data_IF_481454023351
#
_entry.id   IF_481454023351
#
_cell.length_a   1.000
_cell.length_b   1.000
_cell.length_c   1.000
_cell.angle_alpha   90.00
_cell.angle_beta   90.00
_cell.angle_gamma   90.00
#
_symmetry.space_group_name_H-M   'P 1'
#
loop_
_entity.id
_entity.type
_entity.pdbx_description
1 polymer ?
#
# COMPACT_ATOMS: atom_id res chain seq x y z
N UNK A 1 35.82 -24.15 12.53
CA UNK A 1 37.26 -24.91 12.45
C UNK A 1 37.87 -24.05 13.64
N UNK A 2 37.61 -24.96 14.70
CA UNK A 2 38.18 -25.88 15.23
C UNK A 2 39.09 -26.80 14.80
N UNK A 3 40.05 -27.07 15.74
CA UNK A 3 41.22 -27.88 14.85
C UNK A 3 42.32 -26.92 14.80
N UNK A 4 43.70 -27.09 15.22
CA UNK A 4 44.49 -28.37 16.41
C UNK A 4 45.75 -27.69 16.64
N UNK A 5 46.44 -28.16 17.46
CA UNK A 5 47.99 -28.44 17.66
C UNK A 5 48.83 -27.31 17.29
N UNK A 6 50.28 -26.97 17.90
CA UNK A 6 51.13 -27.99 18.97
C UNK A 6 51.88 -26.70 18.92
N UNK A 7 52.68 -27.05 20.47
CA UNK A 7 53.82 -26.82 20.47
C UNK A 7 55.28 -27.48 19.86
N UNK A 8 56.57 -26.96 19.89
CA UNK A 8 57.27 -27.68 20.46
C UNK A 8 58.28 -26.46 21.34
N UNK A 9 58.65 -27.20 22.21
CA UNK A 9 59.78 -27.07 23.19
C UNK A 9 61.22 -27.58 22.58
N UNK A 10 62.35 -26.76 23.01
CA UNK A 10 63.71 -26.49 22.96
C UNK A 10 64.08 -25.74 23.43
N UNK A 11 64.46 -26.11 24.90
CA UNK A 11 65.43 -25.25 25.87
C UNK A 11 66.71 -25.77 25.29
N UNK A 12 68.00 -25.46 24.28
CA UNK A 12 69.06 -25.72 24.02
C UNK A 12 70.05 -25.35 25.42
N UNK A 13 70.36 -26.07 26.45
CA UNK A 13 71.68 -26.05 27.77
C UNK A 13 72.76 -25.33 26.61
N UNK A 14 73.39 -24.70 27.26
CA UNK A 14 74.51 -24.31 27.14
C UNK A 14 75.48 -23.95 28.29
N UNK A 15 76.39 -25.64 28.36
CA UNK A 15 77.34 -26.07 29.64
C UNK A 15 78.52 -23.94 29.03
N UNK A 16 78.30 -23.68 30.46
CA UNK A 16 79.97 -22.85 30.88
C UNK A 16 80.43 -23.62 31.38
N UNK A 17 81.50 -23.98 30.04
CA UNK A 17 82.92 -24.70 30.92
C UNK A 17 84.15 -23.66 31.39
N UNK A 18 83.92 -23.65 32.55
CA UNK A 18 84.93 -22.56 33.43
C UNK A 18 85.79 -23.65 33.47
N UNK A 19 86.94 -22.95 32.37
CA UNK A 19 88.90 -23.38 32.42
C UNK A 19 89.18 -22.44 33.69
N UNK A 20 89.02 -23.33 34.53
CA UNK A 20 90.18 -23.35 36.01
C UNK A 20 91.46 -23.06 35.46
N UNK A 21 92.22 -21.81 35.97
CA UNK A 21 93.51 -21.78 35.95
C UNK A 21 94.13 -22.11 36.59
N UNK A 22 94.80 -23.01 36.97
CA UNK A 22 95.75 -23.71 37.78
C UNK A 22 97.08 -23.02 37.74
N UNK A 23 96.96 -22.10 39.08
CA UNK A 23 98.65 -22.05 39.10
C UNK A 23 99.67 -22.66 39.88
N UNK A 24 100.43 -23.19 39.37
CA UNK A 24 101.58 -23.74 39.73
C UNK A 24 102.43 -23.07 40.83
N UNK A 25 102.24 -23.22 41.80
CA UNK A 25 103.61 -23.06 42.52
C UNK A 25 104.94 -23.43 42.95
N UNK A 26 105.78 -22.96 41.97
CA UNK A 26 107.28 -23.54 41.55
C UNK A 26 107.94 -23.27 42.57
N UNK A 27 108.04 -24.49 43.46
CA UNK A 27 108.68 -24.48 44.65
C UNK A 27 109.88 -24.31 44.19
N UNK A 28 111.08 -23.50 45.17
CA UNK A 28 112.44 -22.80 45.37
C UNK A 28 113.28 -23.54 44.47
N UNK A 29 113.30 -24.92 44.39
CA UNK A 29 114.18 -25.66 43.83
C UNK A 29 114.62 -25.95 42.47
N UNK A 30 113.16 -25.33 41.26
CA UNK A 30 113.34 -25.50 39.59
C UNK A 30 113.88 -24.17 39.60
N UNK A 31 114.99 -23.13 40.61
CA UNK A 31 115.67 -22.29 40.14
C UNK A 31 117.16 -22.58 39.55
N UNK A 32 117.64 -22.38 38.67
CA UNK A 32 118.79 -23.14 38.43
C UNK A 32 120.10 -22.26 38.86
N UNK A 33 121.04 -22.82 39.83
CA UNK A 33 121.87 -21.94 41.25
C UNK A 33 122.11 -22.50 42.07
N UNK A 34 120.93 -23.36 43.17
CA UNK A 34 121.05 -23.38 44.63
C UNK A 34 122.01 -24.24 45.00
N UNK A 35 122.44 -25.47 44.45
CA UNK A 35 122.84 -26.89 45.16
C UNK A 35 124.43 -26.50 45.32
N UNK A 36 124.88 -25.25 44.76
CA UNK A 36 126.76 -25.61 44.92
C UNK A 36 127.19 -24.20 45.52
N UNK A 37 127.47 -23.41 46.54
CA UNK A 37 128.21 -22.31 46.75
C UNK A 37 129.41 -22.40 45.80
N UNK A 38 129.53 -21.59 45.50
CA UNK A 38 130.79 -21.18 44.53
C UNK A 38 131.94 -21.13 45.79
N UNK A 39 132.90 -21.42 45.90
CA UNK A 39 134.25 -21.33 46.46
C UNK A 39 134.68 -20.20 45.92
N UNK A 40 134.82 -18.51 46.25
CA UNK A 40 135.60 -17.69 45.39
C UNK A 40 136.58 -17.79 45.83
N UNK A 41 138.22 -17.67 45.06
CA UNK A 41 139.25 -17.10 46.50
C UNK A 41 139.08 -15.61 45.98
N UNK A 42 139.86 -14.84 47.25
CA UNK A 42 139.42 -13.83 47.70
C UNK A 42 139.87 -12.43 46.47
N UNK A 43 140.61 -12.64 45.32
CA UNK A 43 140.70 -11.88 44.22
C UNK A 43 139.68 -12.17 43.14
N UNK A 44 138.98 -13.22 43.03
CA UNK A 44 137.75 -13.29 41.98
C UNK A 44 136.39 -12.94 42.52
N UNK A 45 136.33 -13.00 43.97
CA UNK A 45 135.15 -12.45 44.59
C UNK A 45 134.51 -10.97 43.80
N UNK A 46 135.20 -10.01 43.57
CA UNK A 46 134.78 -8.86 42.66
C UNK A 46 134.48 -9.29 41.63
N UNK A 47 134.84 -10.42 41.03
CA UNK A 47 134.34 -10.67 39.59
C UNK A 47 132.75 -11.50 39.58
N UNK A 48 132.70 -12.39 40.72
CA UNK A 48 131.08 -12.97 40.83
C UNK A 48 130.02 -11.74 40.89
N UNK A 49 130.49 -11.01 42.26
CA UNK A 49 129.65 -10.12 42.58
C UNK A 49 129.25 -9.44 41.69
N UNK A 50 129.98 -8.69 40.79
CA UNK A 50 129.82 -8.08 39.27
C UNK A 50 129.20 -8.78 37.98
N UNK A 51 129.24 -9.82 38.22
CA UNK A 51 128.37 -10.90 37.01
C UNK A 51 126.82 -11.05 37.95
N UNK A 52 126.86 -11.34 39.64
CA UNK A 52 125.68 -11.39 39.99
C UNK A 52 124.88 -9.88 39.72
N UNK A 53 125.97 -8.88 39.93
CA UNK A 53 125.22 -7.42 39.93
C UNK A 53 124.41 -6.96 38.31
N UNK A 54 125.69 -7.34 37.57
CA UNK A 54 125.00 -7.39 36.33
C UNK A 54 123.93 -8.52 35.55
N UNK A 55 123.71 -10.02 35.91
CA UNK A 55 122.85 -10.39 35.91
C UNK A 55 121.48 -10.33 37.02
N UNK A 56 121.54 -9.37 37.85
CA UNK A 56 120.69 -9.29 38.43
C UNK A 56 119.65 -7.58 37.96
N UNK A 57 120.96 -7.10 37.14
CA UNK A 57 120.47 -6.16 36.87
C UNK A 57 119.89 -5.92 34.94
N UNK A 58 120.18 -7.11 34.60
CA UNK A 58 119.78 -7.78 33.01
C UNK A 58 118.67 -8.51 33.62
N UNK A 59 117.86 -8.98 34.63
CA UNK A 59 116.72 -10.04 35.04
C UNK A 59 116.21 -8.44 35.71
N UNK A 60 116.65 -7.45 36.28
CA UNK A 60 115.57 -6.42 36.43
C UNK A 60 115.00 -5.64 34.81
N UNK A 61 115.81 -5.33 34.24
CA UNK A 61 115.53 -4.99 32.91
C UNK A 61 114.87 -5.68 32.00
N UNK A 62 114.88 -7.14 32.15
CA UNK A 62 113.76 -7.96 31.51
C UNK A 62 112.77 -7.81 32.45
N UNK A 63 112.33 -7.79 33.54
CA UNK A 63 111.33 -7.43 34.40
C UNK A 63 110.71 -6.19 33.99
N UNK A 64 111.60 -4.95 33.63
CA UNK A 64 110.77 -3.83 33.18
C UNK A 64 110.30 -3.86 31.83
N UNK A 65 111.10 -4.84 30.73
CA UNK A 65 110.70 -4.96 29.71
C UNK A 65 109.37 -5.49 29.80
N UNK A 66 109.27 -7.23 30.72
CA UNK A 66 108.05 -7.55 30.86
C UNK A 66 106.85 -6.61 30.85
N UNK A 67 107.25 -5.79 32.04
CA UNK A 67 105.84 -5.03 32.30
C UNK A 67 105.83 -4.41 31.61
N UNK A 68 106.48 -3.55 30.51
CA UNK A 68 106.27 -2.11 29.83
C UNK A 68 105.51 -3.21 28.37
N UNK A 69 105.55 -4.10 28.60
CA UNK A 69 105.20 -5.08 26.97
C UNK A 69 104.02 -5.46 27.54
N UNK A 70 103.53 -5.91 29.27
CA UNK A 70 102.58 -6.03 29.67
C UNK A 70 101.38 -4.90 29.39
N UNK A 71 101.93 -3.61 30.07
CA UNK A 71 101.04 -2.14 29.68
C UNK A 71 100.85 -1.74 28.20
N UNK A 72 101.49 -2.44 27.56
CA UNK A 72 101.39 -2.31 26.30
C UNK A 72 100.24 -2.80 25.70
N UNK A 73 100.43 -4.73 25.68
CA UNK A 73 99.74 -5.13 25.23
C UNK A 73 98.00 -5.08 25.98
N UNK A 74 98.35 -4.43 27.25
CA UNK A 74 96.41 -4.49 27.90
C UNK A 74 95.95 -3.24 27.15
N UNK A 75 97.14 -1.70 26.87
CA UNK A 75 96.66 -0.71 26.31
C UNK A 75 95.61 -1.16 25.13
N UNK A 76 96.30 -1.99 24.04
CA UNK A 76 96.27 -2.73 22.88
C UNK A 76 94.99 -3.42 22.78
N UNK A 77 95.02 -4.05 23.90
CA UNK A 77 93.71 -5.46 24.14
C UNK A 77 91.93 -4.80 24.36
N UNK A 78 92.55 -3.28 25.15
CA UNK A 78 91.35 -2.66 25.77
C UNK A 78 91.09 -1.43 24.87
N UNK A 79 91.68 -0.95 23.67
CA UNK A 79 91.34 -0.73 22.56
C UNK A 79 90.87 -1.38 21.16
N UNK A 80 91.34 -2.51 21.45
CA UNK A 80 90.90 -3.13 20.59
C UNK A 80 89.26 -4.17 21.09
N UNK A 81 89.11 -3.93 22.55
CA UNK A 81 88.02 -3.98 22.73
C UNK A 81 86.51 -3.16 22.58
N UNK A 82 87.36 -1.97 22.79
CA UNK A 82 86.32 -0.83 22.54
C UNK A 82 85.88 -0.89 20.89
N UNK A 83 86.58 -1.21 20.56
CA UNK A 83 86.50 -0.99 18.64
C UNK A 83 85.31 -2.14 18.53
N UNK A 84 85.47 -3.35 18.99
CA UNK A 84 84.23 -4.59 18.94
C UNK A 84 83.47 -4.12 19.36
N UNK A 85 83.49 -3.44 20.24
CA UNK A 85 82.07 -2.61 21.07
C UNK A 85 81.40 -1.97 20.14
N UNK A 86 81.88 -0.81 19.24
CA UNK A 86 81.17 -0.12 18.08
C UNK A 86 81.24 -0.65 17.68
N UNK A 87 81.63 -1.98 16.80
CA UNK A 87 81.08 -2.62 15.76
C UNK A 87 79.93 -3.44 15.76
N UNK A 88 79.80 -3.77 16.86
CA UNK A 88 78.50 -4.47 17.56
C UNK A 88 77.26 -3.69 17.57
N UNK A 89 77.61 -2.19 18.18
CA UNK A 89 76.37 -1.24 18.17
C UNK A 89 76.26 -0.85 17.07
N UNK A 90 77.11 -0.87 15.76
CA UNK A 90 76.75 -0.48 14.53
C UNK A 90 76.13 -1.95 13.82
N UNK A 91 76.27 -2.72 13.76
CA UNK A 91 75.58 -4.22 13.50
C UNK A 91 74.35 -4.14 14.37
N UNK A 92 73.85 -3.52 15.27
CA UNK A 92 72.66 -3.75 16.02
C UNK A 92 71.33 -3.05 15.47
N UNK A 93 72.45 -1.39 15.12
CA UNK A 93 71.81 -0.62 14.51
C UNK A 93 71.19 -0.80 12.84
N UNK A 94 72.56 -1.38 12.23
CA UNK A 94 72.13 -1.79 10.87
C UNK A 94 70.83 -2.76 11.09
N UNK A 95 70.85 -4.22 11.91
CA UNK A 95 69.59 -4.68 12.02
C UNK A 95 68.43 -3.91 12.20
N UNK A 96 68.17 -3.38 13.35
CA UNK A 96 67.41 -2.25 13.14
C UNK A 96 66.64 -1.30 12.40
N UNK A 97 67.66 -0.99 11.09
CA UNK A 97 67.42 -0.51 10.43
C UNK A 97 66.65 -1.31 8.91
N UNK A 98 67.34 -2.55 8.87
CA UNK A 98 67.08 -3.89 8.01
C UNK A 98 65.53 -3.61 8.15
N UNK A 99 65.28 -4.03 9.72
CA UNK A 99 63.99 -4.17 10.31
C UNK A 99 63.21 -2.79 9.69
N UNK A 100 62.83 -1.98 9.91
CA UNK A 100 62.33 -0.75 9.86
C UNK A 100 62.15 -0.95 7.96
N UNK A 101 63.27 -1.33 7.49
CA UNK A 101 63.27 -1.14 6.00
C UNK A 101 62.27 -1.92 4.92
N UNK A 102 62.35 -3.35 5.71
CA UNK A 102 61.14 -4.30 6.17
C UNK A 102 59.85 -3.60 6.55
N UNK A 103 59.25 -3.43 7.17
CA UNK A 103 58.01 -2.67 7.81
C UNK A 103 57.52 -1.63 6.80
N UNK A 104 58.37 -1.14 6.49
CA UNK A 104 58.18 0.40 5.64
C UNK A 104 57.55 -0.72 4.29
N UNK A 105 58.69 -0.81 3.76
CA UNK A 105 57.89 -2.21 2.39
C UNK A 105 56.62 -2.90 2.73
N UNK A 106 56.34 -3.29 3.59
CA UNK A 106 55.31 -3.93 3.92
C UNK A 106 54.23 -3.04 3.66
N UNK A 107 54.54 -1.60 4.10
CA UNK A 107 53.23 -1.24 4.62
C UNK A 107 53.27 -0.21 2.82
N UNK A 108 54.34 -0.10 2.46
CA UNK A 108 54.05 0.20 0.77
C UNK A 108 53.11 -0.90 0.39
N UNK A 109 53.20 -1.48 0.32
CA UNK A 109 52.53 -2.96 -0.52
C UNK A 109 51.35 -2.66 -0.24
N UNK A 110 50.69 -2.72 1.36
CA UNK A 110 49.53 -2.70 1.84
C UNK A 110 48.90 -1.44 1.35
N UNK A 111 49.64 -0.31 1.49
CA UNK A 111 49.01 1.08 1.43
C UNK A 111 48.56 0.93 -0.56
N UNK A 112 49.33 0.11 -1.00
CA UNK A 112 49.21 0.38 -2.89
C UNK A 112 48.05 -0.79 -2.81
N UNK A 113 47.99 -2.10 -2.57
CA UNK A 113 46.78 -3.21 -2.65
C UNK A 113 45.66 -2.25 -2.32
N UNK A 114 45.48 -1.56 -1.23
CA UNK A 114 44.38 -0.48 -0.83
C UNK A 114 43.59 0.42 -1.50
N UNK A 115 44.89 0.92 -2.34
CA UNK A 115 44.32 2.26 -3.58
C UNK A 115 44.16 1.13 -4.25
N UNK A 116 44.31 0.25 -5.08
CA UNK A 116 43.74 -0.72 -6.00
C UNK A 116 41.94 -1.35 -5.88
N UNK A 117 42.20 -1.25 -4.42
CA UNK A 117 40.87 -1.51 -3.66
C UNK A 117 39.79 -0.58 -4.04
N UNK A 118 40.21 0.51 -3.58
CA UNK A 118 39.10 2.13 -3.69
C UNK A 118 38.73 2.02 -4.92
N UNK A 119 40.41 2.19 -5.97
CA UNK A 119 39.81 2.16 -7.29
C UNK A 119 38.99 1.39 -7.92
N UNK A 120 38.98 -0.24 -7.85
CA UNK A 120 38.22 -1.73 -8.35
C UNK A 120 36.36 -0.59 -7.54
N UNK A 121 36.51 -0.51 -6.45
CA UNK A 121 34.81 0.14 -5.99
C UNK A 121 34.60 1.52 -6.81
N UNK A 122 35.44 2.22 -6.76
CA UNK A 122 35.29 3.42 -7.63
C UNK A 122 34.68 3.29 -9.19
N UNK A 123 35.33 2.26 -9.76
CA UNK A 123 34.35 2.18 -10.99
C UNK A 123 33.41 1.03 -11.01
N UNK A 124 33.42 0.31 -9.85
CA UNK A 124 32.27 -0.46 -9.86
C UNK A 124 31.08 0.60 -9.30
N UNK A 125 31.38 1.34 -9.14
CA UNK A 125 30.17 2.72 -8.50
C UNK A 125 29.71 3.58 -9.63
N UNK A 126 31.13 3.82 -10.41
CA UNK A 126 30.52 4.62 -11.65
C UNK A 126 29.89 3.68 -12.66
N UNK A 127 29.65 2.34 -12.77
CA UNK A 127 29.10 1.86 -13.58
C UNK A 127 27.38 1.51 -13.35
N UNK A 128 27.51 1.44 -11.85
CA UNK A 128 26.02 1.38 -11.01
C UNK A 128 25.59 3.12 -11.26
N UNK A 129 26.22 4.15 -11.66
CA UNK A 129 25.72 5.66 -11.58
C UNK A 129 24.81 5.55 -13.55
N UNK A 130 26.06 5.15 -14.22
CA UNK A 130 26.05 5.05 -15.02
C UNK A 130 24.35 4.09 -15.40
N UNK A 131 24.50 3.14 -15.01
CA UNK A 131 23.23 2.11 -15.46
C UNK A 131 21.76 2.97 -14.85
N UNK A 132 21.85 3.32 -13.33
CA UNK A 132 20.72 4.03 -12.94
C UNK A 132 20.24 5.14 -13.44
N UNK A 133 21.02 6.78 -14.26
CA UNK A 133 21.06 7.12 -15.17
C UNK A 133 20.06 6.96 -16.15
N UNK A 134 20.82 5.54 -16.86
CA UNK A 134 19.91 5.08 -17.94
C UNK A 134 18.32 4.97 -17.30
N UNK A 135 18.09 4.41 -16.21
CA UNK A 135 17.03 3.63 -15.42
C UNK A 135 15.84 4.44 -15.45
N UNK A 136 16.48 5.91 -14.84
CA UNK A 136 16.34 7.43 -14.31
C UNK A 136 15.49 7.87 -16.08
N UNK A 137 16.08 7.88 -16.98
CA UNK A 137 16.13 8.55 -18.57
C UNK A 137 14.41 7.29 -18.81
N UNK A 138 14.74 5.82 -18.77
CA UNK A 138 13.61 5.45 -19.39
C UNK A 138 11.87 5.53 -18.61
N UNK A 139 12.90 5.57 -17.05
CA UNK A 139 11.17 5.86 -16.05
C UNK A 139 10.92 7.01 -16.18
N UNK A 140 11.49 8.20 -16.70
CA UNK A 140 10.84 9.46 -17.03
C UNK A 140 10.20 9.03 -18.58
N UNK A 141 10.92 8.52 -19.81
CA UNK A 141 9.97 8.26 -20.48
C UNK A 141 9.00 7.81 -20.39
N UNK A 142 8.70 6.66 -20.04
CA UNK A 142 7.53 5.97 -18.99
C UNK A 142 6.45 6.76 -18.59
N UNK A 143 7.22 7.84 -17.58
CA UNK A 143 6.35 8.05 -16.56
C UNK A 143 5.62 9.85 -17.73
N UNK A 144 6.16 10.13 -18.83
CA UNK A 144 5.60 11.09 -19.73
C UNK A 144 4.27 10.40 -20.85
N UNK A 145 4.72 8.92 -21.64
CA UNK A 145 3.73 8.25 -22.19
C UNK A 145 2.67 8.33 -21.52
N UNK A 146 2.78 7.84 -19.99
CA UNK A 146 1.61 7.40 -19.33
C UNK A 146 0.73 8.65 -18.68
N UNK A 147 1.13 9.92 -18.71
CA UNK A 147 0.80 11.39 -18.22
C UNK A 147 0.10 11.79 -19.77
N UNK A 148 0.69 11.24 -21.10
CA UNK A 148 0.00 11.51 -22.62
C UNK A 148 -1.29 10.74 -22.24
N UNK A 149 -0.83 9.40 -22.48
CA UNK A 149 -2.44 8.49 -22.60
C UNK A 149 -3.24 8.93 -21.64
N UNK A 150 -3.32 9.54 -20.23
CA UNK A 150 -4.08 10.23 -19.46
C UNK A 150 -4.36 10.99 -20.24
N UNK A 151 -4.12 12.03 -20.62
CA UNK A 151 -4.27 12.98 -21.44
C UNK A 151 -5.39 12.93 -22.54
N UNK A 152 -4.96 11.96 -23.03
CA UNK A 152 -5.49 11.22 -24.33
C UNK A 152 -6.79 11.06 -23.04
N UNK A 153 -6.93 9.98 -22.85
CA UNK A 153 -8.62 9.69 -22.41
C UNK A 153 -9.19 10.79 -21.24
N UNK A 154 -8.44 11.43 -20.93
CA UNK A 154 -9.42 12.70 -20.46
C UNK A 154 -10.08 13.59 -21.34
N UNK A 155 -9.50 13.67 -22.58
CA UNK A 155 -9.76 14.57 -23.73
C UNK A 155 -10.99 14.44 -23.73
N UNK A 156 -11.13 16.10 -25.23
CA UNK A 156 -12.20 15.18 -25.94
C UNK A 156 -12.65 14.27 -26.83
N UNK A 157 -11.77 13.49 -27.26
CA UNK A 157 -12.12 12.32 -28.07
C UNK A 157 -12.10 11.18 -27.02
N UNK A 158 -11.78 11.27 -25.47
CA UNK A 158 -11.83 10.24 -24.60
C UNK A 158 -13.13 10.18 -23.73
N UNK A 159 -12.88 10.24 -22.12
CA UNK A 159 -14.05 10.52 -21.68
C UNK A 159 -14.56 11.54 -21.58
N UNK A 160 -14.38 13.14 -22.72
CA UNK A 160 -14.85 13.69 -22.98
C UNK A 160 -15.84 13.65 -24.09
N UNK A 161 -16.14 12.93 -24.68
CA UNK A 161 -16.71 12.10 -25.62
C UNK A 161 -17.96 11.69 -24.93
N UNK A 162 -17.44 10.75 -23.92
CA UNK A 162 -18.37 9.63 -23.46
C UNK A 162 -19.64 10.58 -22.33
N UNK A 163 -18.82 11.64 -21.36
CA UNK A 163 -19.46 12.61 -21.04
C UNK A 163 -20.74 13.66 -22.03
N UNK A 164 -20.14 13.99 -22.82
CA UNK A 164 -20.81 14.60 -23.85
C UNK A 164 -22.04 14.04 -24.30
N UNK A 165 -21.83 12.55 -24.85
CA UNK A 165 -22.76 11.69 -25.14
C UNK A 165 -23.80 11.15 -23.90
N UNK A 166 -23.37 11.21 -23.24
CA UNK A 166 -24.21 10.99 -21.67
C UNK A 166 -25.06 11.87 -21.12
N UNK A 167 -25.45 12.87 -21.26
CA UNK A 167 -25.03 14.33 -21.13
C UNK A 167 -26.82 14.45 -22.46
N UNK A 168 -26.08 14.22 -23.77
CA UNK A 168 -27.22 14.33 -24.78
C UNK A 168 -28.19 12.97 -24.81
N UNK A 169 -27.85 12.03 -24.35
CA UNK A 169 -28.71 11.00 -23.80
C UNK A 169 -29.88 11.02 -22.74
N UNK A 170 -29.23 12.09 -21.12
CA UNK A 170 -29.94 12.85 -20.24
C UNK A 170 -30.53 13.24 -20.70
N UNK A 171 -30.63 14.72 -21.41
CA UNK A 171 -31.38 15.78 -22.20
C UNK A 171 -32.54 15.02 -22.38
N UNK A 172 -32.24 14.25 -24.08
CA UNK A 172 -33.27 13.43 -24.64
C UNK A 172 -34.64 12.67 -23.87
N UNK A 173 -33.79 11.96 -22.39
CA UNK A 173 -34.67 11.00 -21.35
C UNK A 173 -35.61 12.24 -20.53
N UNK A 174 -35.15 13.53 -20.29
CA UNK A 174 -35.57 14.82 -19.69
C UNK A 174 -36.97 14.94 -20.14
N UNK A 175 -36.19 15.19 -21.64
CA UNK A 175 -37.04 15.94 -23.06
C UNK A 175 -38.47 14.90 -22.99
N UNK A 176 -37.85 13.71 -23.26
CA UNK A 176 -39.42 12.79 -23.78
C UNK A 176 -40.31 11.96 -22.28
N UNK A 177 -39.49 12.74 -20.95
CA UNK A 177 -40.25 12.33 -19.50
C UNK A 177 -40.90 13.91 -19.15
N UNK A 178 -40.61 14.95 -19.78
CA UNK A 178 -41.37 16.30 -19.86
C UNK A 178 -42.73 15.74 -20.60
N UNK A 179 -42.72 15.67 -21.93
CA UNK A 179 -43.70 15.09 -22.69
C UNK A 179 -44.43 13.88 -21.99
N UNK A 180 -44.21 12.82 -20.89
CA UNK A 180 -45.00 12.67 -20.28
C UNK A 180 -45.36 13.24 -18.68
N UNK A 181 -44.78 14.10 -18.46
CA UNK A 181 -45.25 14.92 -17.48
C UNK A 181 -46.58 15.39 -17.98
N UNK A 182 -46.84 16.38 -19.31
CA UNK A 182 -47.15 16.61 -19.53
C UNK A 182 -48.61 15.92 -20.50
N UNK A 183 -48.50 14.81 -20.85
CA UNK A 183 -49.61 14.15 -20.83
C UNK A 183 -50.32 13.75 -19.41
N UNK A 184 -50.03 13.57 -18.48
CA UNK A 184 -49.99 13.11 -17.43
C UNK A 184 -49.69 13.60 -15.93
N UNK A 185 -50.39 15.34 -16.33
CA UNK A 185 -49.57 15.72 -15.26
C UNK A 185 -50.38 15.86 -14.25
N UNK A 186 -49.36 15.74 -12.88
CA UNK A 186 -50.11 15.01 -11.73
C UNK A 186 -49.76 16.72 -10.53
N UNK A 187 -51.34 17.32 -10.50
CA UNK A 187 -51.66 18.82 -10.31
C UNK A 187 -51.75 18.40 -8.26
N UNK A 188 -51.13 19.51 -7.83
CA UNK A 188 -52.10 19.14 -6.19
C UNK A 188 -53.48 20.22 -6.42
N UNK A 189 -54.39 19.53 -5.85
CA UNK A 189 -55.86 19.91 -6.02
C UNK A 189 -55.62 21.45 -5.59
N UNK A 190 -55.07 22.31 -5.33
CA UNK A 190 -55.03 23.69 -5.16
C UNK A 190 -54.45 24.52 -6.89
N UNK A 191 -54.48 23.54 -7.79
CA UNK A 191 -54.34 24.81 -8.88
C UNK A 191 -55.39 24.14 -9.78
N UNK A 192 -56.22 25.57 -9.61
CA UNK A 192 -57.80 25.85 -9.98
C UNK A 192 -57.28 25.41 -11.70
N UNK A 193 -58.18 24.48 -12.57
CA UNK A 193 -58.88 24.75 -13.38
C UNK A 193 -59.87 25.30 -13.75
N UNK A 194 -60.70 26.24 -14.34
CA UNK A 194 -61.92 26.80 -14.29
C UNK A 194 -62.39 25.83 -15.30
N UNK A 195 -62.79 24.43 -15.52
CA UNK A 195 -63.48 23.69 -16.06
C UNK A 195 -64.78 24.07 -16.18
N UNK A 196 -65.81 25.01 -16.60
CA UNK A 196 -67.11 25.20 -16.54
C UNK A 196 -68.09 23.80 -17.04
N UNK A 197 -68.28 23.28 -15.48
CA UNK A 197 -69.64 22.22 -16.09
C UNK A 197 -70.09 22.85 -16.57
N UNK A 198 -71.07 23.02 -17.17
CA UNK A 198 -72.44 23.11 -18.44
C UNK A 198 -73.36 21.60 -17.97
N UNK A 199 -73.81 22.40 -16.72
CA UNK A 199 -75.13 21.80 -16.23
C UNK A 199 -76.40 23.00 -16.04
N UNK A 200 -77.32 22.98 -16.84
CA UNK A 200 -78.66 23.16 -16.96
C UNK A 200 -78.94 23.82 -15.86
N UNK A 201 -79.90 24.80 -16.60
CA UNK A 201 -80.66 25.67 -15.85
C UNK A 201 -81.66 24.94 -14.57
N UNK A 202 -81.52 25.29 -13.50
CA UNK A 202 -82.58 24.95 -12.40
C UNK A 202 -82.70 26.13 -11.18
N UNK A 203 -83.84 26.71 -11.43
CA UNK A 203 -83.72 27.92 -10.30
C UNK A 203 -84.06 27.54 -9.11
N UNK A 204 -83.97 28.76 -8.22
CA UNK A 204 -83.89 28.80 -6.73
C UNK A 204 -83.56 29.86 -5.75
N UNK A 205 -84.52 30.68 -5.40
CA UNK A 205 -83.90 31.89 -5.07
C UNK A 205 -83.55 32.12 -3.10
N UNK A 206 -82.91 33.21 -2.99
CA UNK A 206 -83.02 34.12 -1.91
C UNK A 206 -81.43 33.30 -0.66
N UNK A 207 -80.32 34.61 -1.29
CA UNK A 207 -80.47 35.94 0.06
C UNK A 207 -80.05 35.49 1.13
N UNK A 208 -78.50 36.61 1.37
CA UNK A 208 -78.44 36.88 2.73
C UNK A 208 -76.71 36.58 3.08
N UNK A 209 -76.84 38.13 3.46
CA UNK A 209 -75.18 38.86 4.29
C UNK A 209 -73.87 38.17 4.03
N UNK A 210 -73.02 39.37 3.33
CA UNK A 210 -71.21 39.76 3.78
C UNK A 210 -71.13 39.75 5.06
N UNK A 211 -70.17 39.83 5.84
CA UNK A 211 -69.02 40.17 6.52
C UNK A 211 -68.07 38.99 6.73
N UNK A 212 -66.50 38.97 6.93
CA UNK A 212 -65.85 38.62 6.75
C UNK A 212 -64.81 38.67 8.40
N UNK A 213 -64.93 37.16 9.14
CA UNK A 213 -63.34 37.50 10.13
C UNK A 213 -61.86 37.13 9.77
N UNK A 214 -60.93 37.66 9.46
CA UNK A 214 -59.83 37.12 10.24
C UNK A 214 -59.36 35.96 10.02
N UNK A 215 -57.57 36.42 9.69
CA UNK A 215 -56.44 35.27 9.56
C UNK A 215 -56.31 34.44 10.73
N UNK A 216 -56.53 33.24 10.81
CA UNK A 216 -55.69 32.45 11.79
C UNK A 216 -54.67 31.40 10.81
N UNK A 217 -53.47 31.91 11.60
CA UNK A 217 -52.56 31.02 11.17
C UNK A 217 -52.55 29.92 11.48
N UNK A 218 -53.08 28.54 11.24
CA UNK A 218 -53.28 27.05 11.69
C UNK A 218 -51.70 26.60 9.97
N UNK A 219 -50.94 26.19 10.98
CA UNK A 219 -49.89 24.93 10.35
C UNK A 219 -50.83 23.81 10.74
N UNK A 220 -51.23 23.11 9.65
CA UNK A 220 -51.80 21.74 9.66
C UNK A 220 -51.12 21.38 7.91
N UNK A 221 -50.53 20.10 7.98
CA UNK A 221 -49.51 19.56 7.18
C UNK A 221 -50.73 18.78 6.29
N UNK A 222 -51.10 19.51 5.54
CA UNK A 222 -52.45 19.52 4.88
C UNK A 222 -52.09 18.68 3.29
N UNK A 223 -52.30 17.22 3.41
CA UNK A 223 -51.93 16.38 2.08
C UNK A 223 -52.35 16.96 1.36
N UNK A 224 -52.24 17.81 0.59
CA UNK A 224 -52.79 18.40 -0.65
C UNK A 224 -53.21 16.81 -2.09
N UNK A 225 -54.70 16.88 -2.02
CA UNK A 225 -54.77 15.46 -2.47
C UNK A 225 -54.43 15.85 -4.04
N UNK A 226 -53.37 15.04 -4.46
CA UNK A 226 -52.73 14.83 -5.81
C UNK A 226 -53.97 13.99 -7.27
N UNK A 227 -54.23 14.66 -8.00
CA UNK A 227 -54.67 14.30 -9.11
C UNK A 227 -54.19 14.41 -10.26
N UNK A 228 -54.32 13.23 -11.05
CA UNK A 228 -53.58 12.87 -12.48
C UNK A 228 -54.91 12.85 -13.39
N UNK A 229 -54.48 14.33 -14.38
CA UNK A 229 -55.82 14.35 -14.95
C UNK A 229 -57.56 15.63 -14.88
N UNK A 230 -56.98 15.69 -13.45
CA UNK A 230 -58.29 16.48 -12.59
C UNK A 230 -58.92 15.63 -11.69
N UNK A 231 -58.44 13.65 -11.95
CA UNK A 231 -58.97 13.17 -11.12
C UNK A 231 -57.94 12.85 -9.97
N UNK A 232 -59.57 12.47 -8.28
CA UNK A 232 -58.29 12.01 -7.22
C UNK A 232 -58.23 10.49 -6.99
N UNK A 233 -57.03 9.85 -6.93
CA UNK A 233 -56.86 9.13 -6.00
C UNK A 233 -57.43 8.80 -4.92
N UNK A 234 -58.38 8.62 -4.44
CA UNK A 234 -59.10 8.51 -2.87
C UNK A 234 -58.81 7.29 -2.57
N UNK A 235 -58.50 7.38 -1.02
CA UNK A 235 -57.74 6.35 -0.08
C UNK A 235 -59.04 4.90 -0.23
N UNK A 236 -58.44 4.27 -0.48
CA UNK A 236 -59.24 2.98 -0.36
C UNK A 236 -60.37 3.04 0.79
N UNK A 237 -61.77 2.71 -0.09
CA UNK A 237 -63.06 2.60 0.86
C UNK A 237 -63.02 1.55 2.11
N UNK A 238 -62.15 2.11 3.30
CA UNK A 238 -61.75 0.66 4.40
C UNK A 238 -63.21 1.39 4.88
N UNK A 239 -63.89 0.66 4.99
CA UNK A 239 -65.95 0.48 5.90
C UNK A 239 -67.17 1.75 5.13
N UNK A 240 -67.34 1.64 4.10
CA UNK A 240 -68.60 2.25 3.62
C UNK A 240 -69.26 0.40 3.38
N UNK A 241 -69.97 0.27 3.72
CA UNK A 241 -71.33 -0.75 3.86
C UNK A 241 -72.25 -0.34 3.02
N UNK A 242 -72.07 0.94 2.13
CA UNK A 242 -73.25 1.23 1.21
C UNK A 242 -73.15 0.45 0.43
N UNK A 243 -74.16 -0.59 -0.54
CA UNK A 243 -74.29 -0.90 -1.59
C UNK A 243 -74.06 -0.42 -2.89
N UNK A 244 -74.02 1.25 -2.58
CA UNK A 244 -73.64 2.03 -3.37
C UNK A 244 -71.97 2.82 -3.42
N UNK A 245 -71.12 2.32 -3.54
CA UNK A 245 -70.10 2.81 -3.88
C UNK A 245 -70.26 3.73 -5.31
N UNK A 246 -70.16 4.89 -5.52
CA UNK A 246 -70.98 5.21 -6.71
C UNK A 246 -69.44 4.59 -7.69
N UNK A 247 -69.98 3.85 -8.90
CA UNK A 247 -69.96 3.48 -9.44
C UNK A 247 -68.75 4.38 -10.50
N UNK A 248 -69.40 5.58 -10.92
CA UNK A 248 -68.00 6.53 -11.13
C UNK A 248 -66.75 6.94 -10.56
N UNK A 249 -67.04 6.66 -9.49
CA UNK A 249 -65.76 6.93 -8.28
C UNK A 249 -65.19 5.07 -8.38
N UNK A 250 -65.20 4.57 -8.47
CA UNK A 250 -64.57 3.42 -8.90
C UNK A 250 -63.99 3.16 -10.24
N UNK A 251 -64.93 3.92 -10.73
CA UNK A 251 -63.66 3.59 -13.02
C UNK A 251 -63.51 4.99 -12.41
N UNK A 252 -63.32 5.86 -11.64
CA UNK A 252 -62.81 7.38 -11.90
C UNK A 252 -61.32 6.61 -10.83
N UNK A 253 -60.67 6.26 -10.41
CA UNK A 253 -59.64 5.47 -8.99
C UNK A 253 -59.04 4.09 -10.00
N UNK A 254 -59.69 3.49 -10.75
CA UNK A 254 -59.04 2.11 -11.91
C UNK A 254 -58.56 3.53 -13.12
N UNK A 255 -59.13 4.20 -13.02
CA UNK A 255 -58.45 4.90 -14.42
C UNK A 255 -57.10 5.86 -14.22
N UNK A 256 -57.24 6.80 -13.28
CA UNK A 256 -56.20 7.12 -12.15
C UNK A 256 -55.09 6.00 -12.18
N UNK A 257 -55.12 4.72 -11.60
CA UNK A 257 -54.37 4.05 -11.66
C UNK A 257 -53.53 3.35 -13.08
N UNK A 258 -54.68 3.15 -13.90
CA UNK A 258 -54.09 2.69 -15.08
C UNK A 258 -53.83 3.85 -15.75
N UNK A 259 -53.32 5.48 -15.82
CA UNK A 259 -52.67 6.45 -16.38
C UNK A 259 -51.90 6.31 -15.27
N UNK A 260 -52.03 6.25 -14.22
CA UNK A 260 -49.75 6.21 -13.29
C UNK A 260 -49.28 4.74 -13.66
N UNK A 261 -50.00 3.75 -13.92
CA UNK A 261 -49.35 2.67 -14.65
C UNK A 261 -48.66 2.75 -16.00
N UNK A 262 -49.80 3.37 -16.93
CA UNK A 262 -48.88 3.71 -18.27
C UNK A 262 -47.81 4.90 -18.39
N UNK A 263 -47.86 5.33 -17.08
CA UNK A 263 -46.78 6.39 -17.04
C UNK A 263 -45.56 6.19 -16.58
N UNK A 264 -45.67 5.12 -15.57
CA UNK A 264 -44.72 4.44 -14.97
C UNK A 264 -43.72 3.62 -16.00
N UNK A 265 -44.48 2.95 -16.78
CA UNK A 265 -44.29 2.04 -17.86
C UNK A 265 -43.59 2.52 -18.99
N UNK A 266 -44.19 3.94 -19.59
CA UNK A 266 -43.55 4.99 -20.29
C UNK A 266 -41.79 5.14 -19.79
N UNK A 267 -41.94 5.61 -18.21
CA UNK A 267 -40.90 6.48 -18.16
C UNK A 267 -39.76 5.07 -17.90
N UNK A 268 -40.24 3.89 -16.97
CA UNK A 268 -39.53 2.93 -17.35
C UNK A 268 -38.53 2.41 -18.69
N UNK A 269 -39.12 2.76 -19.96
CA UNK A 269 -38.74 2.09 -20.97
C UNK A 269 -38.05 3.19 -21.57
N UNK A 270 -38.29 4.15 -21.25
CA UNK A 270 -37.16 5.77 -21.87
C UNK A 270 -35.64 5.48 -20.74
N UNK A 271 -36.14 5.48 -19.40
CA UNK A 271 -34.97 5.02 -19.09
C UNK A 271 -34.09 3.92 -18.97
N UNK A 272 -34.76 3.09 -19.57
CA UNK A 272 -34.14 1.25 -19.84
C UNK A 272 -34.42 0.59 -18.68
N UNK A 273 -34.84 1.16 -17.54
CA UNK A 273 -35.42 -0.06 -16.58
C UNK A 273 -36.17 -1.41 -16.48
N UNK A 274 -35.83 -2.39 -16.20
CA UNK A 274 -36.90 -3.15 -16.62
C UNK A 274 -37.38 -3.54 -15.35
N UNK A 275 -38.81 -3.29 -15.21
CA UNK A 275 -39.50 -3.61 -14.53
C UNK A 275 -39.53 -4.55 -13.65
N UNK A 276 -39.78 -4.78 -12.07
CA UNK A 276 -39.91 -6.09 -11.18
C UNK A 276 -40.84 -6.80 -11.62
N UNK A 277 -42.25 -5.94 -11.75
CA UNK A 277 -43.18 -6.55 -11.61
C UNK A 277 -43.71 -6.03 -13.36
N UNK A 278 -43.99 -6.94 -14.40
CA UNK A 278 -44.26 -6.18 -15.60
C UNK A 278 -45.95 -5.76 -15.97
N UNK A 279 -46.15 -4.72 -16.50
CA UNK A 279 -47.52 -4.13 -16.65
C UNK A 279 -48.23 -4.45 -17.33
N UNK A 280 -49.36 -4.91 -17.71
CA UNK A 280 -50.60 -5.61 -18.99
C UNK A 280 -51.21 -4.10 -18.90
N UNK A 281 -51.22 -3.06 -19.99
CA UNK A 281 -51.83 -1.77 -19.69
C UNK A 281 -53.23 -2.10 -21.12
N UNK A 282 -54.59 -1.74 -20.06
CA UNK A 282 -55.85 -1.84 -20.37
C UNK A 282 -56.37 -0.98 -19.86
N UNK A 283 -55.87 0.51 -19.89
CA UNK A 283 -56.83 1.75 -19.46
C UNK A 283 -57.52 1.70 -17.56
N UNK A 284 -58.34 2.23 -17.84
CA UNK A 284 -59.25 1.41 -16.70
C UNK A 284 -58.96 -0.09 -16.19
N UNK A 285 -58.83 -0.97 -16.92
CA UNK A 285 -58.29 -2.42 -16.84
C UNK A 285 -56.97 -2.73 -16.61
N UNK A 286 -56.47 -2.01 -16.25
CA UNK A 286 -54.96 -2.34 -16.44
C UNK A 286 -54.58 -3.63 -15.30
N UNK A 287 -53.41 -4.86 -15.43
CA UNK A 287 -53.10 -5.58 -14.84
C UNK A 287 -51.54 -5.63 -14.66
N UNK A 288 -50.85 -6.18 -13.20
CA UNK A 288 -49.71 -6.37 -13.03
C UNK A 288 -49.66 -7.59 -12.64
N UNK A 289 -48.52 -8.29 -13.03
CA UNK A 289 -47.68 -9.68 -13.32
C UNK A 289 -46.81 -9.79 -12.01
N UNK A 290 -46.78 -10.82 -11.41
CA UNK A 290 -46.15 -11.43 -10.05
C UNK A 290 -45.65 -12.50 -10.69
N UNK A 291 -44.52 -12.95 -10.37
CA UNK A 291 -43.78 -14.35 -11.18
C UNK A 291 -43.65 -15.05 -9.44
N UNK A 292 -43.99 -14.45 -8.36
CA UNK A 292 -43.77 -15.46 -7.33
C UNK A 292 -44.55 -16.77 -7.62
N UNK A 293 -43.85 -17.82 -7.36
CA UNK A 293 -44.75 -18.95 -7.58
C UNK A 293 -46.23 -19.07 -6.34
N UNK A 294 -46.96 -18.79 -6.88
CA UNK A 294 -48.46 -19.00 -6.59
C UNK A 294 -48.51 -20.39 -5.12
N UNK A 295 -48.44 -20.43 -4.14
CA UNK A 295 -48.78 -21.17 -3.51
C UNK A 295 -50.15 -21.88 -3.23
N UNK A 296 -51.08 -22.07 -4.33
CA UNK A 296 -52.24 -22.12 -3.94
C UNK A 296 -52.65 -23.03 -5.48
N UNK A 297 -52.93 -24.12 -5.27
CA UNK A 297 -54.40 -25.05 -5.98
C UNK A 297 -54.73 -25.02 -7.31
N UNK A 298 -53.83 -26.27 -8.16
CA UNK A 298 -54.27 -26.91 -8.45
C UNK A 298 -53.25 -28.22 -8.51
N UNK A 299 -53.94 -29.40 -7.41
CA UNK A 299 -54.25 -30.70 -7.53
C UNK A 299 -53.57 -31.45 -9.04
N UNK A 300 -52.95 -32.06 -9.67
CA UNK A 300 -52.99 -32.46 -10.75
C UNK A 300 -53.96 -33.75 -10.49
N UNK A 301 -55.61 -33.53 -11.24
CA UNK A 301 -56.49 -34.40 -11.20
C UNK A 301 -55.53 -35.33 -12.64
N UNK A 302 -55.76 -36.69 -11.80
CA UNK A 302 -55.13 -38.07 -12.57
C UNK A 302 -55.52 -38.00 -13.56
N UNK A 303 -55.23 -39.12 -14.40
CA UNK A 303 -55.62 -39.50 -15.42
C UNK A 303 -55.29 -38.40 -17.21
N UNK A 304 -54.00 -38.16 -18.26
CA UNK A 304 -53.91 -39.27 -19.35
C UNK A 304 -52.31 -38.74 -20.00
N UNK A 305 -52.12 -40.49 -19.86
CA UNK A 305 -51.01 -40.27 -20.67
C UNK A 305 -50.92 -40.27 -21.77
N UNK A 306 -49.96 -39.51 -22.66
CA UNK A 306 -49.20 -40.02 -23.57
C UNK A 306 -47.79 -38.66 -23.83
N UNK A 307 -46.62 -39.51 -23.67
CA UNK A 307 -45.31 -38.99 -24.98
C UNK A 307 -45.07 -38.17 -24.82
N UNK A 308 -44.01 -37.34 -24.34
CA UNK A 308 -42.65 -36.74 -24.71
C UNK A 308 -41.58 -36.24 -23.57
N UNK A 309 -40.39 -36.84 -23.67
CA UNK A 309 -39.43 -36.46 -23.03
C UNK A 309 -38.45 -35.20 -23.34
N UNK A 310 -39.16 -34.22 -23.34
CA UNK A 310 -37.91 -32.67 -23.87
C UNK A 310 -38.29 -32.13 -22.57
N UNK A 311 -36.67 -31.43 -22.27
CA UNK A 311 -35.72 -30.24 -21.53
C UNK A 311 -36.78 -29.11 -21.75
N UNK A 312 -37.72 -28.72 -21.32
CA UNK A 312 -37.97 -27.07 -21.48
C UNK A 312 -38.41 -26.51 -19.79
N UNK A 313 -37.68 -25.38 -19.18
CA UNK A 313 -37.79 -24.29 -18.09
C UNK A 313 -39.45 -24.27 -17.78
N UNK A 314 -39.40 -24.74 -16.74
CA UNK A 314 -41.04 -24.33 -16.09
C UNK A 314 -41.44 -22.90 -16.31
N UNK A 315 -42.11 -22.29 -17.15
CA UNK A 315 -42.65 -21.12 -17.47
C UNK A 315 -44.17 -20.85 -16.46
N UNK A 316 -43.84 -20.49 -15.73
CA UNK A 316 -44.72 -20.05 -14.15
C UNK A 316 -45.38 -19.27 -15.05
N UNK A 317 -46.22 -19.32 -15.77
CA UNK A 317 -47.93 -18.35 -15.69
C UNK A 317 -47.63 -17.32 -14.61
N UNK A 318 -47.11 -16.09 -14.98
CA UNK A 318 -47.51 -14.96 -13.88
C UNK A 318 -48.59 -14.57 -13.38
N UNK A 319 -48.98 -14.68 -12.03
CA UNK A 319 -50.71 -14.13 -11.55
C UNK A 319 -51.00 -13.08 -12.08
N UNK A 320 -51.66 -12.79 -12.53
CA UNK A 320 -52.12 -11.35 -12.66
C UNK A 320 -53.11 -10.78 -11.59
N UNK A 321 -52.62 -9.85 -11.18
CA UNK A 321 -53.34 -9.04 -10.35
C UNK A 321 -54.06 -7.74 -10.97
N UNK A 322 -54.94 -7.53 -11.07
CA UNK A 322 -56.25 -6.29 -11.27
C UNK A 322 -55.64 -5.19 -10.59
N UNK A 323 -56.03 -3.69 -11.30
CA UNK A 323 -55.65 -2.59 -11.01
C UNK A 323 -56.82 -1.77 -10.67
N UNK A 324 -57.78 -2.29 -10.82
CA UNK A 324 -59.21 -2.09 -10.54
C UNK A 324 -59.83 -2.40 -9.40
N UNK A 325 -61.37 -2.33 -8.90
CA UNK A 325 -62.55 -2.69 -8.35
C UNK A 325 -63.54 -3.12 -8.99
N UNK A 326 -63.65 -4.76 -8.74
CA UNK A 326 -64.96 -5.09 -9.24
C UNK A 326 -65.35 -6.34 -8.60
N UNK A 327 -66.30 -5.99 -7.52
CA UNK A 327 -66.37 -6.85 -6.64
C UNK A 327 -65.67 -7.04 -5.14
N UNK A 328 -65.33 -7.79 -3.94
CA UNK A 328 -65.38 -7.56 -2.94
C UNK A 328 -64.01 -8.67 -2.88
N UNK A 329 -64.06 -9.74 -3.77
CA UNK A 329 -62.71 -10.23 -3.61
C UNK A 329 -61.63 -9.91 -4.78
N UNK A 330 -61.92 -8.88 -5.44
CA UNK A 330 -61.39 -8.16 -6.30
C UNK A 330 -60.55 -6.56 -5.15
N UNK A 331 -61.37 -6.64 -4.15
CA UNK A 331 -60.32 -5.18 -3.32
C UNK A 331 -59.53 -5.81 -3.26
N UNK A 332 -58.80 -6.76 -2.49
CA UNK A 332 -58.09 -7.32 -1.66
C UNK A 332 -56.45 -7.72 -2.59
N UNK A 333 -57.07 -7.98 -4.10
CA UNK A 333 -56.40 -8.42 -5.16
C UNK A 333 -55.80 -6.94 -5.43
N UNK A 334 -56.61 -6.44 -5.87
CA UNK A 334 -56.20 -4.74 -6.36
C UNK A 334 -55.08 -3.68 -4.95
N UNK A 335 -55.84 -4.08 -3.89
CA UNK A 335 -54.91 -3.62 -2.55
C UNK A 335 -53.00 -4.02 -2.78
N UNK A 336 -53.36 -5.35 -3.23
CA UNK A 336 -52.07 -6.01 -3.43
C UNK A 336 -51.11 -5.56 -4.84
N UNK A 337 -52.15 -5.08 -5.98
CA UNK A 337 -51.80 -4.90 -7.21
C UNK A 337 -51.17 -3.57 -7.18
N UNK A 338 -51.64 -2.77 -6.28
CA UNK A 338 -51.24 -0.84 -6.05
C UNK A 338 -50.40 -0.97 -5.26
N UNK A 339 -49.85 -2.24 -4.47
CA UNK A 339 -48.67 -2.03 -4.04
C UNK A 339 -47.31 -2.75 -4.56
N UNK A 340 -47.15 -3.68 -5.30
CA UNK A 340 -46.49 -3.61 -6.62
C UNK A 340 -46.56 -2.96 -7.91
N UNK A 341 -47.48 -2.36 -8.06
CA UNK A 341 -47.21 -1.08 -8.41
C UNK A 341 -46.43 0.06 -7.95
N UNK A 342 -46.68 0.34 -6.84
CA UNK A 342 -46.10 0.93 -5.74
C UNK A 342 -44.01 0.51 -5.86
N UNK A 343 -44.47 -0.46 -5.41
CA UNK A 343 -43.27 -1.59 -5.63
C UNK A 343 -42.16 -0.66 -6.87
N UNK A 344 -42.50 -1.16 -8.14
CA UNK A 344 -42.23 -1.11 -8.99
C UNK A 344 -41.31 0.64 -9.31
N UNK A 345 -42.30 1.62 -9.04
CA UNK A 345 -42.35 3.17 -8.58
C UNK A 345 -41.23 3.20 -8.07
N UNK A 346 -40.83 2.65 -6.92
CA UNK A 346 -40.16 2.69 -5.83
C UNK A 346 -38.64 2.09 -6.42
N UNK A 347 -38.77 1.43 -7.29
CA UNK A 347 -37.43 0.81 -8.12
C UNK A 347 -36.73 1.70 -8.95
N UNK A 348 -37.83 2.74 -9.93
CA UNK A 348 -37.24 3.43 -10.69
C UNK A 348 -36.53 4.53 -9.91
N UNK A 349 -37.29 4.93 -8.48
CA UNK A 349 -37.10 6.17 -7.74
C UNK A 349 -35.31 5.77 -6.99
N UNK A 350 -35.09 4.42 -6.72
CA UNK A 350 -33.79 3.77 -6.36
C UNK A 350 -32.86 4.10 -7.24
N UNK A 351 -33.39 3.64 -8.68
CA UNK A 351 -32.32 3.65 -9.62
C UNK A 351 -32.14 4.95 -10.28
N UNK A 352 -32.69 6.25 -9.65
CA UNK A 352 -32.32 7.58 -10.03
C UNK A 352 -31.58 8.10 -9.03
N UNK A 353 -31.54 7.00 -7.68
CA UNK A 353 -30.80 8.03 -6.27
C UNK A 353 -31.85 8.73 -5.54
N UNK A 354 -33.46 8.43 -5.39
CA UNK A 354 -34.28 9.39 -5.03
C UNK A 354 -34.89 8.11 -4.28
N UNK A 355 -35.38 8.46 -2.80
CA UNK A 355 -36.16 7.99 -1.93
C UNK A 355 -37.73 7.90 -2.30
N UNK A 356 -38.30 6.71 -1.99
CA UNK A 356 -39.39 6.86 -1.49
C UNK A 356 -40.41 7.25 -1.11
N UNK A 357 -41.61 7.88 -0.96
CA UNK A 357 -42.45 8.19 0.09
C UNK A 357 -42.85 7.44 0.68
N UNK A 358 -42.89 5.69 0.78
CA UNK A 358 -43.79 5.16 1.02
C UNK A 358 -44.66 4.16 0.13
N UNK A 359 -45.07 2.62 0.72
CA UNK A 359 -46.03 2.30 -0.43
C UNK A 359 -47.53 2.69 -0.52
N UNK A 360 -47.93 3.50 0.09
CA UNK A 360 -49.30 3.73 -0.37
C UNK A 360 -49.32 5.45 -1.00
N UNK A 361 -48.52 5.82 -1.68
CA UNK A 361 -47.90 7.53 -2.05
C UNK A 361 -48.10 7.06 -3.36
N UNK A 362 -48.63 6.45 -4.28
CA UNK A 362 -48.65 6.09 -5.54
C UNK A 362 -48.45 7.47 -6.45
N UNK A 363 -49.08 8.61 -6.71
CA UNK A 363 -48.95 10.13 -7.46
C UNK A 363 -47.96 10.89 -6.34
N UNK A 364 -47.38 10.96 -5.45
CA UNK A 364 -46.67 11.43 -4.67
C UNK A 364 -45.59 10.62 -4.95
N UNK A 365 -45.45 9.88 -4.99
CA UNK A 365 -43.85 9.23 -5.62
C UNK A 365 -44.06 9.04 -7.15
N UNK A 366 -44.64 9.39 -8.01
CA UNK A 366 -44.71 9.34 -9.48
C UNK A 366 -44.42 10.86 -9.58
N UNK A 367 -45.05 12.09 -9.01
CA UNK A 367 -44.67 13.60 -9.18
C UNK A 367 -42.99 13.58 -8.39
N UNK A 368 -42.77 12.84 -7.53
CA UNK A 368 -41.30 12.94 -7.39
C UNK A 368 -40.48 12.48 -8.16
N UNK A 369 -40.83 11.69 -8.46
CA UNK A 369 -40.03 10.68 -9.68
C UNK A 369 -40.49 11.88 -10.90
N UNK A 370 -40.79 12.20 -11.51
CA UNK A 370 -40.92 12.87 -12.75
C UNK A 370 -40.25 14.53 -12.24
N UNK A 371 -39.77 14.71 -11.32
CA UNK A 371 -39.34 16.05 -10.57
C UNK A 371 -37.92 15.72 -10.43
N UNK A 372 -37.79 14.96 -9.91
CA UNK A 372 -36.15 14.65 -9.99
C UNK A 372 -35.25 14.40 -11.04
N UNK A 373 -36.39 13.57 -12.29
CA UNK A 373 -35.86 13.48 -13.65
C UNK A 373 -35.84 14.75 -14.14
N UNK A 374 -36.58 15.71 -14.30
CA UNK A 374 -37.13 16.73 -14.90
C UNK A 374 -35.45 18.20 -14.16
N UNK A 375 -35.08 18.11 -13.08
CA UNK A 375 -34.13 18.61 -12.27
C UNK A 375 -33.24 18.32 -13.08
N UNK A 376 -32.30 19.77 -12.90
CA UNK A 376 -30.93 19.22 -13.33
C UNK A 376 -29.62 18.78 -12.74
N UNK A 377 -30.22 18.35 -11.83
CA UNK A 377 -29.32 17.42 -10.80
C UNK A 377 -29.10 15.57 -12.15
N UNK A 378 -30.02 15.56 -12.59
CA UNK A 378 -30.35 14.47 -13.16
C UNK A 378 -29.23 14.46 -14.63
N UNK A 379 -28.49 15.33 -14.83
CA UNK A 379 -27.55 15.68 -16.33
C UNK A 379 -26.57 15.26 -15.30
N UNK A 380 -25.98 15.34 -14.30
CA UNK A 380 -24.97 15.51 -13.65
C UNK A 380 -24.91 13.73 -13.19
N UNK A 381 -25.92 12.99 -12.74
CA UNK A 381 -25.92 11.65 -12.56
C UNK A 381 -25.76 10.52 -13.78
#
# INVERSE_FOLDING_TARGET
>A
MEGSESEPDRTSEVEAAATEVEWYVVSADDVAGVEAPKMVEWEDMEQEIARLWSLSSALRIAKERKEELSQRLASIIEARAESLQRVNELEDMKKKLEGRKAVQRDMLIFSDKSSEDVEIRREQLSLKIRNLLVAGKTLSAAHNQLQEAKNLLTGENGHGRLKKTKTKIRMRQQYMVAQIASIYPVRTSNEHIPMKILDTYSGGSKSGDVVPPAKSISRSSSQSSLTILGWQLMAMPTKKTGYFSDKKEVQQTASVLGFAAHALHLIASYLKVPLRYPLRLGGSRSYILDYSPSVDSSLPSTDSAATSPNLSVSSSIPTEFPLFFDGQETITRAAYAIFLLNKNLEQVLNYIGAESLGPRHILSNLKELMRVILSNEFLDR
#
